data_IF_831219110583
#
_entry.id   IF_831219110583
#
_cell.length_a   1.000
_cell.length_b   1.000
_cell.length_c   1.000
_cell.angle_alpha   90.00
_cell.angle_beta   90.00
_cell.angle_gamma   90.00
#
_symmetry.space_group_name_H-M   'P 1'
#
loop_
_entity.id
_entity.type
_entity.pdbx_description
1 polymer ?
#
# COMPACT_ATOMS: atom_id res chain seq x y z
N UNK A 1 -0.42 34.63 19.12
CA UNK A 1 -0.27 33.30 18.94
C UNK A 1 -1.01 32.73 18.29
N UNK A 2 -0.78 32.36 16.67
CA UNK A 2 -1.79 31.92 16.37
C UNK A 2 -2.65 30.59 16.66
N UNK A 3 -3.66 29.97 16.81
CA UNK A 3 -3.88 28.32 17.04
C UNK A 3 -3.56 27.16 16.18
N UNK A 4 -2.62 26.66 16.17
CA UNK A 4 -2.51 25.63 15.34
C UNK A 4 -3.77 24.55 15.15
N UNK A 5 -4.65 25.05 13.97
CA UNK A 5 -5.46 23.85 13.83
C UNK A 5 -5.65 22.10 14.16
N UNK A 6 -5.86 21.92 14.76
CA UNK A 6 -5.88 20.23 14.94
C UNK A 6 -5.66 19.66 13.77
N UNK A 7 -5.03 18.92 13.11
CA UNK A 7 -4.94 18.05 12.05
C UNK A 7 -6.91 17.20 12.18
N UNK A 8 -6.83 17.05 11.34
CA UNK A 8 -8.20 16.46 10.28
C UNK A 8 -8.17 15.11 10.28
N UNK A 9 -8.92 14.06 11.22
CA UNK A 9 -8.53 13.01 11.37
C UNK A 9 -10.18 12.35 11.06
N UNK A 10 -9.91 11.16 10.23
CA UNK A 10 -10.87 10.93 8.94
C UNK A 10 -11.12 9.62 9.11
N UNK A 11 -10.05 8.60 9.96
CA UNK A 11 -10.14 6.88 10.29
C UNK A 11 -9.52 6.41 8.49
N UNK A 12 -8.47 7.54 8.15
CA UNK A 12 -8.51 6.77 6.69
C UNK A 12 -6.99 5.82 6.42
N UNK A 13 -6.39 5.50 7.37
CA UNK A 13 -5.39 4.30 7.84
C UNK A 13 -6.18 3.16 8.15
N UNK A 14 -7.61 2.97 8.55
CA UNK A 14 -8.86 1.95 9.10
C UNK A 14 -8.86 1.85 7.59
N UNK A 15 -9.47 2.99 6.98
CA UNK A 15 -10.30 2.20 5.65
C UNK A 15 -9.47 1.74 4.57
N UNK A 16 -7.72 1.81 4.79
CA UNK A 16 -6.76 1.30 4.33
C UNK A 16 -7.01 -0.32 4.70
N UNK A 17 -6.80 -0.17 5.95
CA UNK A 17 -6.96 -1.60 6.30
C UNK A 17 -7.94 -2.45 6.20
N UNK A 18 -9.09 -2.11 5.94
CA UNK A 18 -10.30 -2.99 5.60
C UNK A 18 -10.15 -3.25 4.29
N UNK A 19 -9.95 -1.87 3.48
CA UNK A 19 -9.76 -2.44 1.73
C UNK A 19 -8.45 -3.38 1.36
N UNK A 20 -7.39 -2.99 1.93
CA UNK A 20 -6.42 -3.91 1.70
C UNK A 20 -6.90 -5.42 2.15
N UNK A 21 -6.78 -5.98 3.32
CA UNK A 21 -7.71 -6.94 4.10
C UNK A 21 -8.58 -7.73 3.14
N UNK A 22 -9.91 -6.72 2.52
CA UNK A 22 -10.87 -7.31 1.54
C UNK A 22 -10.09 -8.06 0.44
N UNK A 23 -9.31 -6.92 -0.09
CA UNK A 23 -8.49 -7.58 -1.81
C UNK A 23 -7.86 -8.84 -1.09
N UNK A 24 -7.11 -8.71 -0.01
CA UNK A 24 -5.98 -9.58 0.36
C UNK A 24 -6.80 -11.08 0.41
N UNK A 25 -8.25 -11.11 0.94
CA UNK A 25 -9.10 -12.54 1.23
C UNK A 25 -9.49 -12.76 -0.63
N UNK A 26 -10.01 -11.72 -1.73
CA UNK A 26 -10.43 -11.62 -2.56
C UNK A 26 -9.36 -11.92 -3.84
N UNK A 27 -8.10 -12.48 -3.65
CA UNK A 27 -6.82 -12.78 -3.99
C UNK A 27 -7.17 -14.52 -3.92
N UNK A 28 -7.15 -15.19 -2.60
CA UNK A 28 -7.81 -16.52 -2.53
C UNK A 28 -8.26 -17.25 -3.40
N UNK A 29 -9.23 -16.97 -3.82
CA UNK A 29 -10.10 -17.74 -5.19
C UNK A 29 -9.29 -17.29 -6.32
N UNK A 30 -9.14 -16.34 -7.24
CA UNK A 30 -8.71 -15.89 -8.11
C UNK A 30 -7.20 -15.55 -8.20
N UNK A 31 -6.17 -16.76 -8.53
CA UNK A 31 -4.97 -17.02 -8.93
C UNK A 31 -4.41 -15.81 -10.36
N UNK A 32 -5.17 -15.32 -11.51
CA UNK A 32 -5.19 -14.66 -12.28
C UNK A 32 -4.65 -13.15 -11.68
N UNK A 33 -5.39 -12.65 -10.45
CA UNK A 33 -5.41 -11.18 -10.01
C UNK A 33 -3.35 -11.00 -9.92
N UNK A 34 -2.97 -11.54 -9.23
CA UNK A 34 -1.15 -12.03 -8.93
C UNK A 34 -0.19 -11.22 -10.95
N UNK A 35 -0.81 -11.97 -11.59
CA UNK A 35 0.34 -11.58 -12.81
C UNK A 35 0.12 -10.49 -13.80
N UNK A 36 -1.20 -10.24 -13.24
CA UNK A 36 -1.82 -8.73 -13.91
C UNK A 36 -1.83 -7.74 -13.11
N UNK A 37 -1.72 -8.01 -11.93
CA UNK A 37 -1.83 -6.09 -11.07
C UNK A 37 -0.39 -6.52 -9.91
N UNK A 38 0.52 -7.48 -9.94
CA UNK A 38 1.93 -7.61 -9.03
C UNK A 38 2.59 -6.90 -10.37
N UNK A 39 3.60 -6.03 -9.42
CA UNK A 39 4.70 -5.33 -9.67
C UNK A 39 5.88 -6.60 -10.59
N UNK A 40 5.72 -6.68 -11.95
CA UNK A 40 6.93 -6.90 -12.54
C UNK A 40 7.80 -6.14 -13.50
N UNK A 41 8.69 -5.69 -12.95
CA UNK A 41 9.78 -4.62 -13.43
C UNK A 41 9.72 -4.69 -15.59
N UNK A 42 9.56 -5.98 -15.82
CA UNK A 42 9.88 -6.13 -17.42
C UNK A 42 8.71 -5.82 -17.52
N UNK A 43 7.44 -5.66 -17.68
CA UNK A 43 6.36 -5.02 -18.24
C UNK A 43 5.82 -3.65 -17.23
N UNK A 44 6.59 -3.69 -16.25
CA UNK A 44 6.07 -2.02 -16.03
C UNK A 44 5.46 -0.70 -17.02
N UNK A 45 6.53 -1.01 -17.94
CA UNK A 45 6.31 0.22 -19.02
C UNK A 45 5.07 -0.05 -19.86
N UNK A 46 5.01 -1.03 -19.99
CA UNK A 46 3.28 -1.58 -20.93
C UNK A 46 2.37 -1.58 -19.78
N UNK A 47 2.59 -1.67 -19.03
CA UNK A 47 1.27 -1.61 -17.39
C UNK A 47 2.09 -0.94 -16.08
N UNK A 48 2.03 0.18 -16.44
CA UNK A 48 2.55 1.20 -15.74
C UNK A 48 1.46 1.24 -13.94
N UNK A 49 0.00 0.96 -14.28
CA UNK A 49 -0.60 0.55 -13.19
C UNK A 49 -0.34 0.05 -11.93
N UNK A 50 0.88 -1.27 -11.96
CA UNK A 50 1.46 -1.77 -11.80
C UNK A 50 2.58 -1.44 -10.65
N UNK A 51 2.69 -0.25 -10.67
CA UNK A 51 3.65 0.75 -9.35
C UNK A 51 2.25 0.70 -8.24
N UNK A 52 1.41 0.69 -8.78
CA UNK A 52 0.21 1.49 -7.31
C UNK A 52 -0.11 0.17 -6.88
N UNK A 53 -1.10 -0.72 -7.82
CA UNK A 53 -1.50 -2.28 -7.71
C UNK A 53 -1.40 -3.10 -6.96
N UNK A 54 0.36 -3.35 -6.66
CA UNK A 54 1.14 -3.39 -6.49
C UNK A 54 1.00 -3.53 -4.93
N UNK A 55 1.12 -2.61 -4.82
CA UNK A 55 0.62 -2.00 -3.21
C UNK A 55 -0.54 -2.75 -2.21
N UNK A 56 -1.40 -3.04 -3.18
CA UNK A 56 -2.69 -3.93 -2.01
C UNK A 56 -2.46 -5.47 -2.31
N UNK A 57 -1.80 -6.17 -3.01
CA UNK A 57 -1.54 -7.70 -3.47
C UNK A 57 -0.58 -8.44 -2.40
N UNK A 58 -0.90 -9.37 -2.01
CA UNK A 58 -0.25 -10.34 -0.84
C UNK A 58 -0.32 -11.85 -1.12
N UNK A 59 1.09 -12.39 -1.03
CA UNK A 59 1.71 -13.36 -1.71
C UNK A 59 0.95 -14.65 -0.96
N UNK A 60 0.79 -14.23 0.81
CA UNK A 60 -0.13 -14.95 1.82
C UNK A 60 -0.47 -14.67 2.94
N UNK A 61 -1.49 -15.44 3.43
CA UNK A 61 -2.05 -14.73 4.50
C UNK A 61 -1.32 -14.21 5.41
N UNK A 62 0.16 -14.90 6.11
CA UNK A 62 1.22 -14.37 6.98
C UNK A 62 1.35 -12.83 6.56
N UNK A 63 2.11 -12.56 5.08
CA UNK A 63 2.36 -11.45 4.69
C UNK A 63 1.01 -10.46 5.05
N UNK A 64 -0.27 -10.93 4.76
CA UNK A 64 -1.29 -9.92 4.40
C UNK A 64 -1.31 -9.76 6.30
N UNK A 65 -1.05 -10.51 7.09
CA UNK A 65 -1.41 -9.83 8.55
C UNK A 65 -0.29 -9.10 9.15
N UNK A 66 0.52 -9.52 8.44
CA UNK A 66 1.91 -8.35 9.20
C UNK A 66 2.22 -7.00 8.44
N UNK A 67 1.60 -7.03 7.32
CA UNK A 67 1.16 -5.46 6.83
C UNK A 67 -0.21 -4.64 7.33
N UNK A 68 -1.53 -5.72 7.99
CA UNK A 68 -2.17 -5.02 8.36
C UNK A 68 -2.22 -4.43 9.62
N UNK A 69 -1.12 -5.68 10.04
CA UNK A 69 -0.83 -4.91 12.03
C UNK A 69 -0.18 -3.87 11.53
N UNK A 70 1.43 -3.78 10.68
CA UNK A 70 1.78 -2.74 11.06
C UNK A 70 1.10 -1.49 10.31
N UNK A 71 0.22 -1.33 9.23
CA UNK A 71 -0.24 -0.35 9.08
C UNK A 71 -1.30 0.28 10.20
N UNK A 72 -1.77 -0.77 10.63
CA UNK A 72 -2.84 -0.43 11.80
C UNK A 72 -2.43 -0.17 12.65
N UNK A 73 -0.82 -0.56 13.52
CA UNK A 73 -0.33 0.53 14.27
C UNK A 73 0.10 1.50 13.89
N UNK A 74 1.03 1.52 13.18
CA UNK A 74 2.04 2.80 12.64
C UNK A 74 1.23 3.84 12.09
N UNK A 75 0.30 3.53 10.80
CA UNK A 75 -0.70 3.86 10.10
C UNK A 75 -1.70 5.36 11.32
N UNK A 76 -2.20 4.76 11.82
CA UNK A 76 -3.28 5.23 13.14
C UNK A 76 -2.27 6.04 13.73
N UNK A 77 -1.35 6.05 14.65
CA UNK A 77 -0.29 6.62 15.04
C UNK A 77 -0.08 7.82 14.41
N UNK A 78 0.66 7.84 13.22
CA UNK A 78 0.63 8.67 12.19
C UNK A 78 -0.53 9.70 11.15
N UNK A 79 -1.49 8.74 11.43
CA UNK A 79 -2.57 9.79 10.97
C UNK A 79 -2.88 10.87 12.31
N UNK A 80 -3.27 10.35 12.98
CA UNK A 80 -3.28 11.04 14.10
C UNK A 80 -1.80 12.25 14.00
N UNK A 81 -0.87 12.22 14.37
CA UNK A 81 0.09 13.33 14.27
C UNK A 81 0.28 13.46 12.96
N UNK A 82 0.18 13.38 11.91
CA UNK A 82 0.04 14.79 10.76
C UNK A 82 -1.09 14.64 10.06
N UNK A 83 -1.88 13.90 10.66
CA UNK A 83 -3.36 14.49 9.69
C UNK A 83 -4.28 13.38 8.63
N UNK A 84 -4.85 13.19 8.41
CA UNK A 84 -5.62 12.45 7.19
C UNK A 84 -4.96 12.54 5.78
N UNK A 85 -4.79 14.23 5.32
CA UNK A 85 -4.73 14.93 4.17
C UNK A 85 -2.98 14.33 3.89
N UNK A 86 -2.12 14.50 5.01
CA UNK A 86 -0.89 14.00 4.49
C UNK A 86 -0.33 12.92 4.33
N UNK A 87 -1.27 12.25 5.92
CA UNK A 87 -1.05 10.42 5.89
C UNK A 87 -1.54 10.05 4.43
N UNK A 88 -2.45 10.42 3.80
CA UNK A 88 -2.96 9.69 2.34
C UNK A 88 -1.62 9.94 1.52
N UNK A 89 -1.14 11.05 1.44
CA UNK A 89 -0.50 11.85 0.52
C UNK A 89 1.22 10.96 0.63
N UNK A 90 1.11 10.78 2.10
CA UNK A 90 2.87 10.20 2.29
C UNK A 90 2.45 8.21 2.06
N UNK A 91 1.25 7.74 2.27
CA UNK A 91 1.02 6.26 2.51
C UNK A 91 1.36 5.97 0.76
N UNK A 92 0.79 7.04 -0.60
CA UNK A 92 0.99 6.52 -1.84
C UNK A 92 2.06 6.86 -2.34
N UNK A 93 2.99 8.15 -1.74
CA UNK A 93 4.51 8.74 -2.32
C UNK A 93 5.53 7.60 -1.65
N UNK A 94 5.15 7.12 -0.61
CA UNK A 94 5.93 5.92 0.17
C UNK A 94 5.82 4.77 -0.90
N UNK A 95 4.61 4.33 -0.92
CA UNK A 95 4.15 3.35 -2.06
C UNK A 95 4.83 2.98 -3.56
N UNK A 96 4.58 4.24 -4.26
CA UNK A 96 5.16 4.41 -5.55
C UNK A 96 6.79 4.59 -5.27
N UNK A 97 7.11 5.40 -4.29
CA UNK A 97 8.97 5.46 -4.08
C UNK A 97 9.05 3.77 -3.69
N UNK A 98 8.47 2.93 -3.25
CA UNK A 98 8.61 1.98 -2.92
C UNK A 98 9.00 0.82 -3.79
N UNK A 99 8.13 0.88 -4.84
CA UNK A 99 7.83 0.29 -6.37
C UNK A 99 9.01 0.67 -7.20
N UNK A 100 9.28 1.86 -7.15
CA UNK A 100 10.37 2.36 -8.34
C UNK A 100 12.18 1.95 -7.50
N UNK A 101 12.08 2.05 -6.32
CA UNK A 101 13.35 1.29 -5.93
C UNK A 101 13.23 -0.07 -5.93
N UNK A 102 12.35 -0.94 -5.99
CA UNK A 102 12.15 -2.36 -5.88
C UNK A 102 12.63 -2.76 -7.85
N UNK A 103 11.99 -2.23 -8.49
CA UNK A 103 12.60 -1.30 -10.20
C UNK A 103 13.77 -2.11 -10.48
N UNK A 104 14.63 -0.52 -9.38
CA UNK A 104 16.06 -0.31 -9.55
C UNK A 104 17.16 -0.88 -8.93
N UNK A 105 16.34 -2.02 -7.77
CA UNK A 105 17.36 -2.65 -6.93
C UNK A 105 16.93 -4.07 -6.97
N UNK A 106 15.91 -4.41 -7.65
CA UNK A 106 15.56 -6.09 -7.56
C UNK A 106 14.67 -6.15 -9.40
N UNK A 107 15.39 -5.49 -10.26
CA UNK A 107 14.88 -5.78 -11.99
C UNK A 107 14.25 -7.41 -11.70
N UNK A 108 15.04 -8.52 -11.43
CA UNK A 108 14.28 -9.63 -11.92
C UNK A 108 13.24 -9.76 -10.66
N UNK A 109 12.59 -9.07 -9.62
CA UNK A 109 12.06 -9.66 -8.59
C UNK A 109 10.60 -9.04 -8.84
N UNK A 110 9.04 -10.36 -9.16
CA UNK A 110 7.99 -9.81 -9.12
C UNK A 110 7.75 -9.08 -7.23
N UNK A 111 7.33 -7.80 -6.99
CA UNK A 111 6.90 -6.97 -6.13
C UNK A 111 5.26 -7.00 -5.59
N UNK A 112 4.79 -7.23 -4.72
CA UNK A 112 3.67 -7.00 -4.37
C UNK A 112 3.46 -6.80 -2.49
N UNK A 113 2.72 -5.69 -2.19
CA UNK A 113 2.61 -5.66 -0.65
C UNK A 113 4.03 -5.58 0.52
#
# INVERSE_FOLDING_TARGET
MKQKKEPAFNFLAWKLVIITTIIGFLEIPFDWLIPIFALVPEQVISAPWMIVTSMFLHLDVMHLFQNMFALAFFGILLEKIIGSKKFIHLYFVAGIAGSIASIIFYPQATSLG
#
